data_IF_666410086075
#
_entry.id   IF_666410086075
#
_cell.length_a   1.000
_cell.length_b   1.000
_cell.length_c   1.000
_cell.angle_alpha   90.00
_cell.angle_beta   90.00
_cell.angle_gamma   90.00
#
_symmetry.space_group_name_H-M   'P 1'
#
loop_
_entity.id
_entity.type
_entity.pdbx_description
1 polymer ?
#
# COMPACT_ATOMS: atom_id res chain seq x y z
N UNK A 1 7.20 8.96 23.15
CA UNK A 1 8.31 8.02 22.22
C UNK A 1 9.26 7.43 23.08
N UNK A 2 9.22 6.27 23.39
CA UNK A 2 10.23 5.71 24.82
C UNK A 2 11.54 5.26 24.37
N UNK A 3 11.82 5.18 25.01
CA UNK A 3 13.93 4.82 25.08
C UNK A 3 13.82 3.85 24.14
N UNK A 4 13.23 2.57 23.83
CA UNK A 4 13.67 1.63 23.18
C UNK A 4 13.72 1.34 21.70
N UNK A 5 12.59 2.77 21.20
CA UNK A 5 13.10 3.29 19.54
C UNK A 5 14.17 3.70 19.19
N UNK A 6 15.19 3.91 20.57
CA UNK A 6 16.59 4.64 20.39
C UNK A 6 17.36 3.77 20.11
N UNK A 7 17.15 2.46 20.55
CA UNK A 7 18.36 1.42 20.33
C UNK A 7 17.65 0.19 19.47
N UNK A 8 16.61 0.67 18.07
CA UNK A 8 16.31 -0.50 17.56
C UNK A 8 16.84 0.33 16.20
N UNK A 9 17.40 -0.50 15.28
CA UNK A 9 17.55 -0.24 14.00
C UNK A 9 15.95 0.19 13.83
N UNK A 10 15.50 1.28 13.24
CA UNK A 10 14.13 1.49 12.22
C UNK A 10 14.51 2.30 10.78
N UNK A 11 13.82 1.05 10.08
CA UNK A 11 14.07 1.09 8.65
C UNK A 11 12.88 1.29 8.20
N UNK A 12 12.51 2.54 7.41
CA UNK A 12 11.04 2.80 6.72
C UNK A 12 11.18 2.99 5.64
N UNK A 13 10.17 2.56 4.79
CA UNK A 13 10.08 2.79 3.55
C UNK A 13 8.84 4.13 3.82
N UNK A 14 9.24 5.23 3.02
CA UNK A 14 8.64 6.18 2.72
C UNK A 14 7.74 6.72 1.77
N UNK A 15 6.90 7.10 1.92
CA UNK A 15 5.63 7.04 0.23
C UNK A 15 5.22 8.52 0.48
N UNK A 16 4.45 8.67 -0.61
CA UNK A 16 3.96 10.23 -0.92
C UNK A 16 2.42 9.91 -1.34
N UNK A 17 1.63 10.01 -0.74
CA UNK A 17 0.26 10.54 -0.92
C UNK A 17 -0.26 11.33 -0.96
N UNK A 18 -0.85 12.08 -2.53
CA UNK A 18 -0.89 13.58 -2.65
C UNK A 18 0.31 14.60 -2.57
N UNK A 19 0.37 15.19 -1.10
CA UNK A 19 1.03 15.94 -0.51
C UNK A 19 1.35 15.88 0.80
N UNK A 20 1.10 14.29 1.19
CA UNK A 20 1.84 14.05 2.13
C UNK A 20 2.55 13.04 2.43
N UNK A 21 3.48 13.06 2.97
CA UNK A 21 4.58 11.54 3.12
C UNK A 21 3.88 11.03 4.29
N UNK A 22 3.90 9.60 4.11
CA UNK A 22 3.89 8.46 5.09
C UNK A 22 4.96 7.13 4.85
N UNK A 23 4.90 6.64 6.09
CA UNK A 23 5.89 5.71 6.40
C UNK A 23 5.47 4.65 6.63
N UNK A 24 5.93 3.50 6.64
CA UNK A 24 5.54 1.96 6.91
C UNK A 24 7.21 1.42 7.32
N UNK A 25 6.92 0.88 8.62
CA UNK A 25 8.15 -0.11 8.71
C UNK A 25 8.39 -0.98 7.79
N UNK A 26 9.77 -1.23 7.44
CA UNK A 26 10.20 -1.59 6.41
C UNK A 26 10.03 -3.48 6.66
N UNK A 27 9.97 -3.99 7.91
CA UNK A 27 9.73 -5.50 8.31
C UNK A 27 8.48 -5.89 7.55
N UNK A 28 7.08 -4.73 7.54
CA UNK A 28 6.23 -4.88 6.96
C UNK A 28 5.98 -4.91 5.49
N UNK A 29 7.11 -4.78 5.23
CA UNK A 29 6.70 -4.42 3.50
C UNK A 29 7.71 -5.65 3.00
N UNK A 30 6.96 -6.30 2.05
CA UNK A 30 7.59 -7.58 1.25
C UNK A 30 8.47 -7.19 0.37
N UNK A 31 7.69 -5.87 -0.79
CA UNK A 31 8.23 -5.30 -1.71
C UNK A 31 7.60 -3.93 -2.17
N UNK A 32 7.69 -3.65 -3.18
CA UNK A 32 7.18 -2.41 -3.91
C UNK A 32 7.54 -2.88 -5.50
N UNK A 33 5.97 -3.24 -6.09
CA UNK A 33 6.33 -3.44 -7.13
C UNK A 33 5.70 -2.35 -8.11
N UNK A 34 5.49 -2.44 -9.56
CA UNK A 34 5.00 -1.50 -10.68
C UNK A 34 3.33 -1.49 -10.41
N UNK A 35 2.65 -1.01 -10.64
CA UNK A 35 1.32 -1.12 -11.11
C UNK A 35 1.11 -2.39 -12.36
N UNK A 36 0.07 -3.36 -11.46
CA UNK A 36 -0.97 -4.37 -12.75
C UNK A 36 -2.53 -3.93 -12.52
N UNK A 37 -2.60 -4.80 -13.43
CA UNK A 37 -4.01 -4.71 -13.91
C UNK A 37 -4.68 -5.27 -12.40
N UNK A 38 -5.90 -4.33 -12.28
CA UNK A 38 -6.55 -5.07 -11.22
C UNK A 38 -7.93 -5.15 -11.47
N UNK A 39 -8.70 -6.05 -11.06
CA UNK A 39 -9.89 -7.25 -10.61
C UNK A 39 -10.98 -6.43 -10.05
N UNK A 40 -11.36 -6.25 -10.29
CA UNK A 40 -12.89 -5.43 -9.13
C UNK A 40 -13.58 -6.64 -8.56
N UNK A 41 -13.41 -6.67 -7.33
CA UNK A 41 -14.69 -7.96 -6.95
C UNK A 41 -15.94 -6.78 -6.47
N UNK A 42 -17.30 -7.46 -7.00
CA UNK A 42 -18.35 -6.83 -6.68
C UNK A 42 -18.38 -7.02 -5.36
N UNK A 43 -19.24 -6.60 -4.70
CA UNK A 43 -19.93 -6.34 -3.27
C UNK A 43 -18.29 -6.47 -1.87
N UNK A 44 -17.18 -6.38 -2.25
CA UNK A 44 -15.94 -6.08 -1.77
C UNK A 44 -16.46 -4.63 -0.95
N UNK A 45 -16.37 -4.60 0.09
CA UNK A 45 -15.49 -3.36 0.83
C UNK A 45 -15.41 -1.77 -0.08
N UNK A 46 -15.41 -1.12 0.48
CA UNK A 46 -15.37 0.18 -0.26
C UNK A 46 -13.63 0.47 -0.64
N UNK A 47 -13.23 0.04 0.07
CA UNK A 47 -11.55 0.49 0.63
C UNK A 47 -10.70 -0.28 -0.17
N UNK A 48 -11.25 -1.85 -0.42
CA UNK A 48 -10.31 -2.59 -1.35
C UNK A 48 -11.11 -2.36 -2.81
N UNK A 49 -9.63 -2.00 -3.76
CA UNK A 49 -9.66 -1.31 -4.82
C UNK A 49 -10.30 -2.65 -5.52
N UNK A 50 -10.05 -3.76 -5.23
CA UNK A 50 -9.84 -5.31 -5.88
C UNK A 50 -8.96 -6.17 -5.90
N UNK A 51 -8.52 -7.09 -6.92
CA UNK A 51 -7.37 -8.21 -6.24
C UNK A 51 -6.26 -7.90 -7.69
N UNK A 52 -5.37 -8.28 -7.47
CA UNK A 52 -4.06 -8.63 -8.50
C UNK A 52 -3.54 -9.72 -7.80
N UNK A 53 -3.05 -10.98 -9.16
CA UNK A 53 -2.15 -11.90 -9.13
C UNK A 53 -0.48 -11.25 -9.04
N UNK A 54 -0.16 -11.74 -7.96
CA UNK A 54 1.24 -11.71 -7.66
C UNK A 54 1.64 -13.09 -7.36
N UNK A 55 3.06 -13.10 -8.53
CA UNK A 55 3.29 -14.92 -8.57
C UNK A 55 2.52 -15.98 -8.17
N UNK A 56 1.41 -16.45 -9.19
CA UNK A 56 -0.14 -17.15 -9.09
C UNK A 56 -0.69 -16.71 -7.63
N UNK A 57 -0.45 -16.04 -6.41
CA UNK A 57 -1.09 -15.50 -5.67
C UNK A 57 -2.77 -14.51 -6.08
N UNK A 58 -3.09 -14.89 -5.44
CA UNK A 58 -4.04 -13.22 -5.69
C UNK A 58 -4.36 -13.18 -4.30
N UNK A 59 -3.93 -11.62 -4.71
CA UNK A 59 -3.95 -10.89 -3.45
C UNK A 59 -4.58 -8.90 -3.60
N UNK A 60 -5.18 -8.92 -2.49
CA UNK A 60 -6.45 -8.37 -2.62
C UNK A 60 -5.54 -6.74 -2.23
N UNK A 61 -6.41 -5.22 -3.27
CA UNK A 61 -5.64 -4.76 -2.66
C UNK A 61 -6.50 -3.48 -2.53
N UNK A 62 -5.66 -2.91 -1.30
CA UNK A 62 -6.62 -1.75 -0.49
C UNK A 62 -6.08 -0.40 -0.67
N UNK A 63 -6.85 0.38 -0.82
CA UNK A 63 -6.91 1.56 -1.46
C UNK A 63 -6.35 2.80 -0.42
N UNK A 64 -4.63 2.92 -0.57
CA UNK A 64 -4.42 3.82 1.17
C UNK A 64 -4.95 5.46 0.73
N UNK A 65 -5.75 5.88 -0.73
CA UNK A 65 -5.90 7.10 -0.35
C UNK A 65 -7.71 7.12 -0.23
N UNK A 66 -8.05 5.80 -0.11
CA UNK A 66 -9.40 6.00 0.71
C UNK A 66 -8.97 5.45 2.24
N UNK A 67 -8.29 5.14 2.80
CA UNK A 67 -7.39 4.45 4.13
C UNK A 67 -7.50 6.32 4.35
N UNK A 68 -6.98 7.04 4.17
CA UNK A 68 -6.44 8.11 4.53
C UNK A 68 -7.03 9.35 4.43
N UNK A 69 -8.56 9.13 4.09
CA UNK A 69 -9.65 10.28 3.75
C UNK A 69 -9.70 10.73 2.81
N UNK A 70 -9.04 10.18 1.28
CA UNK A 70 -8.59 11.06 0.25
C UNK A 70 -9.73 10.88 -0.69
N UNK A 71 -10.46 11.75 -1.15
CA UNK A 71 -10.65 11.03 -2.57
C UNK A 71 -10.42 9.94 -3.40
N UNK A 72 -11.24 9.02 -3.95
CA UNK A 72 -10.62 8.12 -4.67
C UNK A 72 -9.87 8.78 -6.38
N UNK A 73 -9.06 9.14 -6.48
CA UNK A 73 -8.96 8.59 -8.03
C UNK A 73 -8.35 7.67 -8.73
N UNK A 74 -8.87 7.97 -10.66
CA UNK A 74 -8.74 6.68 -11.38
C UNK A 74 -6.94 6.19 -10.74
N UNK A 75 -6.11 4.99 -11.31
CA UNK A 75 -5.34 4.06 -11.00
C UNK A 75 -4.51 4.52 -12.25
N UNK A 76 -3.14 4.79 -12.19
CA UNK A 76 -2.17 5.40 -13.23
C UNK A 76 -0.88 4.49 -13.26
N UNK A 77 -0.28 4.46 -14.10
CA UNK A 77 0.49 3.48 -15.01
C UNK A 77 2.24 3.74 -13.69
N UNK A 78 2.11 5.25 -13.52
CA UNK A 78 2.87 5.28 -12.79
C UNK A 78 3.11 5.01 -10.99
N UNK A 79 1.97 4.71 -10.80
CA UNK A 79 1.34 4.18 -9.51
C UNK A 79 2.03 2.67 -8.87
N UNK A 80 2.03 2.49 -7.98
CA UNK A 80 3.35 1.42 -6.86
C UNK A 80 2.02 0.52 -6.40
N UNK A 81 2.53 -0.65 -6.33
CA UNK A 81 1.87 -1.92 -5.27
C UNK A 81 2.63 -1.94 -3.96
N UNK A 82 2.36 -1.64 -3.09
CA UNK A 82 3.12 -1.66 -1.90
C UNK A 82 2.55 -3.18 -1.37
N UNK A 83 3.62 -4.54 -1.58
CA UNK A 83 3.70 -5.72 -1.14
C UNK A 83 3.48 -5.94 0.39
N UNK A 84 2.27 -6.28 1.13
CA UNK A 84 3.02 -6.49 2.49
C UNK A 84 2.93 -7.86 2.88
N UNK A 85 4.02 -8.08 4.21
CA UNK A 85 4.55 -9.66 4.64
C UNK A 85 2.57 -10.34 4.79
#
# INVERSE_FOLDING_TARGET
MNESLKHFPCRLLVFRVENRNYALDISFVQRVVPMVEITTLPGSPSVVAGVVNIRGGIVPVVSLRLCCGLPERGLKLSDRLIVLQ
#
